data_IF_313889940771
#
_entry.id   IF_313889940771
#
_cell.length_a   1.000
_cell.length_b   1.000
_cell.length_c   1.000
_cell.angle_alpha   90.00
_cell.angle_beta   90.00
_cell.angle_gamma   90.00
#
_symmetry.space_group_name_H-M   'P 1'
#
loop_
_entity.id
_entity.type
_entity.pdbx_description
1 polymer ?
#
# COMPACT_ATOMS: atom_id res chain seq x y z
N UNK A 1 46.59 -33.24 59.88
CA UNK A 1 46.23 -32.84 58.83
C UNK A 1 44.88 -34.10 58.62
N UNK A 2 43.42 -33.23 58.72
CA UNK A 2 42.07 -34.37 58.69
C UNK A 2 42.65 -34.31 56.55
N UNK A 3 42.07 -35.86 56.77
CA UNK A 3 41.59 -36.61 55.54
C UNK A 3 39.89 -36.85 55.46
N UNK A 4 38.93 -36.31 54.61
CA UNK A 4 37.64 -36.13 54.49
C UNK A 4 37.34 -37.19 53.27
N UNK A 5 36.65 -38.26 53.62
CA UNK A 5 36.53 -39.51 52.80
C UNK A 5 34.60 -39.29 52.31
N UNK A 6 34.67 -38.62 51.07
CA UNK A 6 33.51 -38.70 50.14
C UNK A 6 33.25 -40.02 49.64
N UNK A 7 32.06 -40.58 50.19
CA UNK A 7 31.74 -41.79 49.27
C UNK A 7 30.29 -41.30 47.97
N UNK A 8 30.96 -41.79 46.81
CA UNK A 8 30.08 -41.92 45.94
C UNK A 8 29.08 -42.74 46.52
N UNK A 9 27.48 -42.33 46.34
CA UNK A 9 26.78 -43.97 45.78
C UNK A 9 26.05 -43.69 44.65
N UNK A 10 26.70 -44.44 43.56
CA UNK A 10 25.58 -44.53 42.38
C UNK A 10 24.12 -45.22 42.66
N UNK A 11 23.18 -44.32 41.47
CA UNK A 11 22.53 -44.96 40.68
C UNK A 11 21.40 -46.19 41.02
N UNK A 12 19.74 -46.50 40.99
CA UNK A 12 19.49 -46.68 39.59
C UNK A 12 18.33 -45.57 38.97
N UNK A 13 18.37 -45.22 37.78
CA UNK A 13 17.43 -45.02 37.11
C UNK A 13 16.60 -45.99 36.51
N UNK A 14 15.42 -45.79 36.28
CA UNK A 14 13.73 -46.74 36.08
C UNK A 14 13.06 -46.08 36.45
N UNK A 15 11.89 -45.59 35.34
CA UNK A 15 10.96 -46.01 34.28
C UNK A 15 9.75 -44.54 34.34
N UNK A 16 9.96 -44.24 32.73
CA UNK A 16 8.58 -43.17 32.54
C UNK A 16 7.28 -44.65 32.77
N UNK A 17 6.45 -43.84 32.98
CA UNK A 17 5.29 -45.21 32.56
C UNK A 17 3.86 -43.61 32.47
N UNK A 18 3.88 -43.18 31.18
CA UNK A 18 2.67 -42.75 30.50
C UNK A 18 1.33 -43.96 30.87
N UNK A 19 0.14 -43.78 31.10
CA UNK A 19 -1.02 -44.54 31.02
C UNK A 19 -2.23 -43.29 31.32
N UNK A 20 -2.60 -42.57 30.31
CA UNK A 20 -4.04 -42.31 30.47
C UNK A 20 -4.83 -43.30 30.53
N UNK A 21 -5.77 -42.43 31.87
CA UNK A 21 -7.59 -42.85 31.41
C UNK A 21 -8.09 -42.21 32.48
N UNK A 22 -9.18 -41.25 31.67
CA UNK A 22 -10.87 -40.60 31.68
C UNK A 22 -11.39 -41.10 33.50
N UNK A 23 -11.83 -39.97 34.15
CA UNK A 23 -13.38 -39.58 33.97
C UNK A 23 -13.48 -38.56 35.42
N UNK A 24 -13.91 -37.27 35.27
CA UNK A 24 -14.39 -36.98 36.27
C UNK A 24 -13.96 -35.99 36.73
N UNK A 25 -13.94 -34.68 36.63
CA UNK A 25 -14.45 -33.54 38.13
C UNK A 25 -13.04 -33.46 38.66
N UNK A 26 -12.39 -32.38 38.15
CA UNK A 26 -11.61 -31.11 39.42
C UNK A 26 -10.03 -31.81 39.74
N UNK A 27 -9.25 -31.64 39.42
CA UNK A 27 -8.64 -31.52 40.84
C UNK A 27 -6.83 -30.78 39.80
N UNK A 28 -7.24 -29.51 39.80
CA UNK A 28 -6.50 -28.45 39.02
C UNK A 28 -5.28 -28.05 39.97
N UNK A 29 -4.41 -28.67 40.26
CA UNK A 29 -2.69 -27.92 41.25
C UNK A 29 -2.56 -27.14 40.83
N UNK A 30 -2.32 -26.80 39.43
CA UNK A 30 -1.81 -25.33 38.82
C UNK A 30 -2.61 -23.72 39.43
N UNK A 31 -4.37 -24.32 40.31
CA UNK A 31 -4.80 -23.26 40.54
C UNK A 31 -4.36 -22.89 42.18
N UNK A 32 -3.74 -24.30 42.68
CA UNK A 32 -3.10 -23.60 44.20
C UNK A 32 -1.46 -22.42 44.69
N UNK A 33 -1.61 -22.70 43.21
CA UNK A 33 0.14 -21.71 42.88
C UNK A 33 -0.57 -20.07 42.03
N UNK A 34 -1.70 -19.61 41.87
CA UNK A 34 -2.20 -18.66 41.66
C UNK A 34 -1.63 -17.69 42.71
N UNK A 35 -0.52 -17.54 42.31
CA UNK A 35 0.03 -15.80 42.94
C UNK A 35 -0.76 -14.99 42.09
N UNK A 36 -0.88 -13.50 42.48
CA UNK A 36 -2.08 -12.83 41.94
C UNK A 36 -1.35 -12.83 40.55
N UNK A 37 -1.88 -13.02 39.14
CA UNK A 37 -1.87 -12.65 38.13
C UNK A 37 -0.98 -10.92 37.95
N UNK A 38 0.14 -10.92 38.21
CA UNK A 38 0.67 -9.96 37.65
C UNK A 38 0.68 -9.61 36.41
N UNK A 39 0.31 -8.62 35.26
CA UNK A 39 -0.12 -8.03 34.50
C UNK A 39 1.10 -7.93 33.65
N UNK A 40 1.44 -8.89 33.46
CA UNK A 40 2.87 -8.55 32.75
C UNK A 40 2.42 -9.21 31.21
N UNK A 41 3.88 -8.33 30.30
CA UNK A 41 3.52 -8.46 28.71
C UNK A 41 3.69 -9.76 28.18
N UNK A 42 4.10 -10.66 29.23
CA UNK A 42 4.38 -12.24 28.16
C UNK A 42 2.71 -12.99 28.07
N UNK A 43 2.40 -12.96 29.11
CA UNK A 43 0.91 -13.61 30.08
C UNK A 43 -0.20 -12.59 28.37
N UNK A 44 -0.01 -11.52 28.28
CA UNK A 44 -1.14 -10.88 27.81
C UNK A 44 -0.73 -11.27 26.07
N UNK A 45 0.63 -11.29 25.73
CA UNK A 45 1.25 -12.11 24.96
C UNK A 45 0.99 -13.15 24.44
N UNK A 46 0.97 -14.01 24.93
CA UNK A 46 0.17 -15.55 24.92
C UNK A 46 -1.36 -15.57 24.97
N UNK A 47 -2.02 -14.90 25.66
CA UNK A 47 -3.64 -15.01 25.55
C UNK A 47 -3.81 -13.73 23.57
N UNK A 48 -2.91 -13.18 23.25
CA UNK A 48 -3.10 -12.58 21.88
C UNK A 48 -2.86 -13.78 21.17
N UNK A 49 -1.80 -14.71 21.66
CA UNK A 49 -1.73 -15.16 19.94
C UNK A 49 -2.53 -16.26 20.10
N UNK A 50 -2.99 -17.00 21.50
CA UNK A 50 -3.88 -17.93 21.26
C UNK A 50 -5.53 -17.39 20.78
N UNK A 51 -5.26 -16.07 20.57
CA UNK A 51 -7.09 -15.48 19.52
C UNK A 51 -6.63 -15.30 18.12
N UNK A 52 -5.13 -14.98 17.90
CA UNK A 52 -4.95 -14.80 17.12
C UNK A 52 -4.83 -16.26 15.94
N UNK A 53 -4.47 -16.84 16.62
CA UNK A 53 -4.79 -18.04 15.73
C UNK A 53 -5.83 -18.82 15.51
N UNK A 54 -7.00 -18.32 16.32
CA UNK A 54 -8.33 -18.43 16.02
C UNK A 54 -8.84 -17.42 14.94
N UNK A 55 -8.30 -16.74 14.61
CA UNK A 55 -8.85 -15.74 13.43
C UNK A 55 -9.62 -14.93 14.16
N UNK A 56 -9.48 -14.60 15.79
CA UNK A 56 -10.15 -13.89 16.75
C UNK A 56 -10.08 -12.23 16.77
N UNK A 57 -9.49 -11.62 15.59
CA UNK A 57 -8.38 -10.61 15.88
C UNK A 57 -8.78 -9.54 16.70
N UNK A 58 -10.23 -9.14 16.84
CA UNK A 58 -11.00 -7.79 17.33
C UNK A 58 -10.34 -8.28 19.35
N UNK A 59 -11.11 -9.67 19.14
CA UNK A 59 -11.03 -10.15 20.77
C UNK A 59 -8.79 -9.92 21.16
N UNK A 60 -8.01 -10.45 20.30
CA UNK A 60 -6.96 -10.47 20.09
C UNK A 60 -5.84 -8.96 20.29
N UNK A 61 -6.74 -7.86 19.38
CA UNK A 61 -6.08 -6.59 19.77
C UNK A 61 -6.10 -6.21 21.21
N UNK A 62 -7.06 -6.33 22.06
CA UNK A 62 -7.17 -5.94 23.42
C UNK A 62 -6.28 -6.46 24.20
N UNK A 63 -5.49 -7.78 24.01
CA UNK A 63 -4.61 -8.56 24.70
C UNK A 63 -2.81 -7.82 24.18
N UNK A 64 -3.32 -7.85 22.46
CA UNK A 64 -1.77 -7.33 22.09
C UNK A 64 -1.13 -5.73 22.18
N UNK A 65 -2.36 -4.67 22.36
CA UNK A 65 -2.16 -3.38 22.53
C UNK A 65 -1.59 -3.28 24.46
N UNK A 66 -2.04 -4.29 24.92
CA UNK A 66 -2.08 -4.53 26.49
C UNK A 66 -0.54 -4.98 26.43
N UNK A 67 0.07 -6.02 25.60
CA UNK A 67 1.60 -6.38 25.88
C UNK A 67 2.15 -5.68 25.32
N UNK A 68 2.01 -4.71 24.08
CA UNK A 68 3.02 -3.62 23.98
C UNK A 68 3.01 -2.50 25.06
N UNK A 69 2.06 -2.41 25.37
CA UNK A 69 2.38 -1.18 26.54
C UNK A 69 3.05 -1.04 27.42
N UNK A 70 2.74 -2.67 28.17
CA UNK A 70 3.95 -2.96 29.45
C UNK A 70 5.12 -3.24 28.71
N UNK A 71 5.50 -3.70 27.67
CA UNK A 71 6.60 -3.76 26.95
C UNK A 71 7.13 -3.18 25.52
N UNK A 72 7.08 -1.95 25.15
CA UNK A 72 7.53 -1.59 24.16
C UNK A 72 8.62 -1.56 23.71
N UNK A 73 9.55 -2.27 24.35
CA UNK A 73 11.37 -2.49 23.52
C UNK A 73 10.53 -4.31 23.13
N UNK A 74 9.67 -4.55 23.51
CA UNK A 74 9.27 -5.80 22.82
C UNK A 74 9.49 -6.36 20.85
N UNK A 75 10.27 -6.42 20.23
CA UNK A 75 9.94 -6.82 18.79
C UNK A 75 8.45 -7.74 18.35
N UNK A 76 8.68 -8.59 19.68
CA UNK A 76 7.87 -10.24 19.24
C UNK A 76 6.27 -9.51 19.37
N UNK A 77 6.24 -8.32 20.44
CA UNK A 77 4.98 -8.09 21.01
C UNK A 77 4.17 -7.03 19.49
N UNK A 78 5.15 -6.04 18.76
CA UNK A 78 5.10 -5.20 18.01
C UNK A 78 4.76 -6.26 16.49
N UNK A 79 5.69 -7.29 16.39
CA UNK A 79 5.15 -8.09 15.24
C UNK A 79 3.98 -9.14 15.46
N UNK A 80 3.56 -9.46 16.59
CA UNK A 80 2.53 -9.97 16.76
C UNK A 80 1.11 -9.05 16.90
N UNK A 81 1.39 -7.60 17.10
CA UNK A 81 0.72 -6.90 17.46
C UNK A 81 -0.13 -6.22 15.59
N UNK A 82 0.82 -5.92 14.87
CA UNK A 82 1.09 -5.79 13.48
C UNK A 82 0.50 -6.97 12.51
N UNK A 83 0.74 -8.45 13.25
CA UNK A 83 -0.05 -9.39 12.22
C UNK A 83 -1.59 -9.55 12.64
N UNK A 84 -2.15 -8.90 13.94
CA UNK A 84 -3.59 -9.00 14.37
C UNK A 84 -3.94 -7.76 13.51
N UNK A 85 -3.41 -6.48 12.86
CA UNK A 85 -4.10 -5.47 12.73
C UNK A 85 -4.32 -5.70 11.26
N UNK A 86 -2.82 -6.66 10.38
CA UNK A 86 -3.06 -6.98 8.98
C UNK A 86 -4.05 -8.06 8.75
N UNK A 87 -4.31 -8.54 10.06
CA UNK A 87 -5.57 -10.01 9.93
C UNK A 87 -7.20 -9.15 10.12
N UNK A 88 -7.35 -7.85 10.92
CA UNK A 88 -8.48 -6.98 10.93
C UNK A 88 -8.26 -6.18 9.75
N UNK A 89 -7.20 -6.45 8.91
CA UNK A 89 -7.50 -5.46 7.62
C UNK A 89 -8.21 -6.49 6.66
N UNK A 90 -8.07 -8.21 6.80
CA UNK A 90 -8.90 -8.97 6.05
C UNK A 90 -7.47 -9.87 5.37
N UNK A 91 -6.10 -9.46 5.56
CA UNK A 91 -4.98 -9.76 5.14
C UNK A 91 -4.57 -10.71 6.09
N UNK A 92 -4.62 -11.89 5.65
CA UNK A 92 -3.84 -13.19 6.31
C UNK A 92 -2.84 -13.87 5.72
N UNK A 93 -1.87 -13.46 6.21
CA UNK A 93 -0.27 -13.79 5.77
C UNK A 93 -0.16 -15.49 5.10
N UNK A 94 -1.39 -16.04 5.72
CA UNK A 94 -1.29 -17.70 5.35
C UNK A 94 -2.31 -17.75 4.20
N UNK A 95 -3.30 -17.11 4.08
CA UNK A 95 -4.26 -17.16 3.33
C UNK A 95 -3.56 -16.73 1.64
N UNK A 96 -2.84 -15.16 2.53
CA UNK A 96 -1.72 -15.08 0.88
C UNK A 96 -1.05 -15.82 0.54
N UNK A 97 0.17 -16.82 1.31
CA UNK A 97 0.82 -17.81 0.91
C UNK A 97 0.39 -18.66 0.17
N UNK A 98 -0.53 -19.42 0.51
CA UNK A 98 -1.87 -20.63 0.21
C UNK A 98 -2.29 -20.03 -0.85
N UNK A 99 -2.55 -18.71 -1.71
CA UNK A 99 -3.30 -18.31 -2.61
C UNK A 99 -1.83 -18.08 -3.47
N UNK A 100 -0.61 -17.14 -3.24
CA UNK A 100 0.23 -17.68 -3.71
C UNK A 100 0.83 -19.44 -4.43
N UNK A 101 1.07 -19.63 -3.20
CA UNK A 101 1.68 -21.36 -3.61
C UNK A 101 0.36 -21.86 -4.69
N UNK A 102 -1.30 -21.94 -4.96
CA UNK A 102 -2.09 -22.11 -5.80
C UNK A 102 -2.10 -21.57 -7.08
N UNK A 103 -1.66 -20.22 -7.26
CA UNK A 103 -1.78 -19.72 -8.80
C UNK A 103 -0.31 -20.31 -8.93
N UNK A 104 0.76 -20.17 -8.48
CA UNK A 104 2.34 -21.01 -8.77
C UNK A 104 1.66 -22.34 -9.73
N UNK A 105 0.55 -22.89 -9.55
CA UNK A 105 0.25 -23.84 -10.80
C UNK A 105 -0.31 -23.78 -12.02
N UNK A 106 -0.73 -22.45 -11.87
CA UNK A 106 -1.11 -21.48 -13.17
C UNK A 106 -0.80 -20.35 -13.17
N UNK A 107 0.03 -19.53 -14.12
CA UNK A 107 0.45 -17.97 -15.11
C UNK A 107 0.32 -16.93 -14.80
N UNK A 108 -0.36 -17.03 -13.50
CA UNK A 108 -0.90 -15.32 -13.02
C UNK A 108 0.20 -14.63 -12.86
N UNK A 109 2.04 -15.14 -11.94
CA UNK A 109 3.00 -14.35 -12.03
C UNK A 109 4.04 -14.61 -12.52
N UNK A 110 3.81 -15.54 -13.78
CA UNK A 110 5.16 -15.48 -14.79
C UNK A 110 5.23 -14.00 -15.26
N UNK A 111 5.91 -13.80 -15.46
CA UNK A 111 6.65 -12.60 -16.37
C UNK A 111 5.92 -11.94 -16.89
N UNK A 112 4.48 -10.87 -16.14
CA UNK A 112 3.50 -10.33 -16.83
C UNK A 112 4.33 -8.59 -17.62
N UNK A 113 4.58 -8.93 -18.50
CA UNK A 113 5.53 -7.19 -19.27
C UNK A 113 5.27 -5.97 -18.58
N UNK A 114 4.19 -5.74 -17.83
CA UNK A 114 3.58 -4.79 -17.69
C UNK A 114 3.11 -5.09 -15.76
N UNK A 115 3.69 -3.96 -15.27
CA UNK A 115 3.54 -3.61 -13.29
C UNK A 115 2.17 -4.20 -12.65
N UNK A 116 1.58 -2.89 -13.57
CA UNK A 116 0.33 -2.65 -13.47
C UNK A 116 -0.85 -4.06 -13.52
N UNK A 117 -0.50 -5.13 -13.85
CA UNK A 117 -1.47 -6.43 -14.32
C UNK A 117 -1.03 -7.17 -12.93
N UNK A 118 0.28 -6.79 -12.78
CA UNK A 118 0.86 -8.01 -11.21
C UNK A 118 -0.02 -7.23 -10.01
N UNK A 119 0.16 -5.70 -10.12
CA UNK A 119 -0.60 -5.49 -8.85
C UNK A 119 -2.26 -5.12 -8.91
N UNK A 120 -2.83 -5.80 -9.76
CA UNK A 120 -4.08 -6.20 -10.22
C UNK A 120 -4.43 -7.62 -9.52
N UNK A 121 -3.38 -8.75 -9.79
CA UNK A 121 -3.26 -10.06 -9.49
C UNK A 121 -3.48 -9.83 -8.36
N UNK A 122 -2.24 -9.24 -7.72
CA UNK A 122 -2.46 -9.02 -6.42
C UNK A 122 -3.20 -8.77 -5.45
N UNK A 123 -4.15 -7.74 -6.24
CA UNK A 123 -5.48 -6.90 -5.49
C UNK A 123 -6.11 -8.19 -4.93
N UNK A 124 -6.43 -9.06 -5.98
CA UNK A 124 -7.75 -10.40 -5.42
C UNK A 124 -6.95 -11.09 -4.86
N UNK A 125 -5.75 -11.19 -4.61
CA UNK A 125 -5.26 -11.83 -3.63
C UNK A 125 -5.21 -11.44 -2.13
N UNK A 126 -5.25 -10.03 -2.27
CA UNK A 126 -5.14 -9.72 -0.68
C UNK A 126 -7.18 -9.57 -0.23
N UNK A 127 -8.13 -9.37 -1.58
CA UNK A 127 -9.43 -9.74 -1.09
C UNK A 127 -10.15 -8.42 -1.05
N UNK A 128 -9.29 -7.07 -1.65
CA UNK A 128 -9.50 -6.56 -1.51
C UNK A 128 -10.92 -6.18 -2.93
N UNK A 129 -11.44 -5.03 -2.11
CA UNK A 129 -12.85 -4.92 -2.67
C UNK A 129 -13.38 -3.36 -3.37
N UNK A 130 -14.42 -3.50 -4.31
CA UNK A 130 -14.69 -1.59 -4.88
C UNK A 130 -15.27 -1.22 -3.52
N UNK A 131 -15.73 -1.39 -2.63
CA UNK A 131 -16.21 -0.49 -1.34
C UNK A 131 -14.60 -0.05 -0.55
N UNK A 132 -13.94 -0.64 -0.25
CA UNK A 132 -12.51 -0.49 0.29
C UNK A 132 -11.80 1.23 -0.52
N UNK A 133 -11.82 1.02 -2.21
CA UNK A 133 -11.67 2.24 -3.08
C UNK A 133 -12.30 3.40 -3.11
N UNK A 134 -13.61 2.97 -2.68
CA UNK A 134 -14.50 4.05 -2.40
C UNK A 134 -14.31 4.90 -1.01
N UNK A 135 -13.89 4.19 0.34
CA UNK A 135 -13.83 4.75 1.09
C UNK A 135 -12.52 5.55 1.04
N UNK A 136 -11.54 5.39 -0.27
CA UNK A 136 -10.50 5.83 0.18
C UNK A 136 -10.67 7.21 -0.82
N UNK A 137 -11.55 7.43 -1.51
CA UNK A 137 -12.03 9.13 -2.23
C UNK A 137 -12.69 10.09 -1.15
N UNK A 138 -12.49 10.98 -1.95
CA UNK A 138 -12.44 12.37 -1.54
C UNK A 138 -14.55 12.30 -0.89
N UNK A 139 -14.82 12.53 -0.25
CA UNK A 139 -16.16 13.14 -0.29
C UNK A 139 -17.40 13.19 -1.39
N UNK A 140 -18.47 12.17 -1.24
CA UNK A 140 -18.92 12.33 -3.01
C UNK A 140 -18.08 12.48 -4.37
N UNK A 141 -17.13 11.69 -3.86
CA UNK A 141 -16.38 11.75 -5.37
C UNK A 141 -16.09 13.08 -5.74
N UNK A 142 -15.80 14.11 -5.20
CA UNK A 142 -16.19 15.57 -5.97
C UNK A 142 -14.76 16.55 -5.00
N UNK A 143 -14.56 17.61 -5.81
CA UNK A 143 -13.62 18.66 -5.25
C UNK A 143 -13.77 19.85 -5.97
N UNK A 144 -13.93 21.09 -5.75
CA UNK A 144 -14.29 22.22 -6.08
C UNK A 144 -15.18 22.48 -7.27
N UNK A 145 -15.98 21.41 -7.54
CA UNK A 145 -17.41 21.03 -8.03
C UNK A 145 -16.72 20.37 -9.56
N UNK A 146 -15.77 19.49 -9.79
CA UNK A 146 -15.46 18.42 -10.25
C UNK A 146 -15.58 17.11 -10.09
N UNK A 147 -16.39 16.62 -10.72
CA UNK A 147 -16.72 15.02 -10.05
C UNK A 147 -16.10 13.85 -10.83
N UNK A 148 -15.47 13.07 -10.02
CA UNK A 148 -14.97 12.11 -10.55
C UNK A 148 -15.48 10.76 -11.40
N UNK A 149 -17.32 11.06 -11.12
CA UNK A 149 -18.16 10.02 -11.91
C UNK A 149 -19.30 10.90 -12.03
N UNK A 150 -18.82 11.87 -13.10
CA UNK A 150 -20.16 12.60 -14.01
C UNK A 150 -20.96 11.58 -14.46
N UNK A 151 -22.53 12.50 -14.15
CA UNK A 151 -23.83 12.12 -14.50
C UNK A 151 -24.22 12.32 -16.03
N UNK A 152 -23.66 13.55 -16.80
CA UNK A 152 -23.70 13.82 -18.21
C UNK A 152 -22.55 14.01 -18.57
N UNK A 153 -22.21 14.48 -19.66
CA UNK A 153 -21.26 14.47 -20.72
C UNK A 153 -20.47 12.82 -21.18
N UNK A 154 -19.63 13.66 -22.04
CA UNK A 154 -18.58 12.50 -22.23
C UNK A 154 -18.00 11.27 -21.84
N UNK A 155 -17.54 11.89 -20.55
CA UNK A 155 -17.47 10.53 -19.49
C UNK A 155 -17.84 10.05 -18.70
N UNK A 156 -19.56 10.46 -18.86
CA UNK A 156 -20.59 9.90 -17.96
C UNK A 156 -20.25 8.51 -17.41
N UNK A 157 -19.57 7.61 -19.07
CA UNK A 157 -19.77 5.98 -18.51
C UNK A 157 -18.28 6.03 -18.05
N UNK A 158 -17.39 7.14 -17.47
CA UNK A 158 -15.82 6.64 -17.63
C UNK A 158 -15.50 7.15 -15.81
N UNK A 159 -16.31 6.28 -15.12
CA UNK A 159 -15.87 6.95 -13.67
C UNK A 159 -14.59 7.18 -13.13
N UNK A 160 -13.78 8.17 -12.79
CA UNK A 160 -12.59 7.71 -11.95
C UNK A 160 -12.78 7.91 -10.58
N UNK A 161 -12.20 7.60 -9.65
CA UNK A 161 -11.92 8.30 -8.21
C UNK A 161 -11.17 9.06 -7.84
N UNK A 162 -11.36 10.38 -7.06
CA UNK A 162 -10.63 11.28 -6.82
C UNK A 162 -10.13 10.92 -5.42
N UNK A 163 -8.89 11.08 -5.20
CA UNK A 163 -8.34 10.45 -4.09
C UNK A 163 -8.31 11.50 -2.66
N UNK A 164 -8.03 11.10 -1.57
CA UNK A 164 -7.94 11.95 -0.50
C UNK A 164 -6.35 11.79 -0.25
N UNK A 165 -5.83 13.04 0.46
CA UNK A 165 -4.76 12.59 1.10
C UNK A 165 -4.25 11.23 1.65
N UNK A 166 -2.63 10.82 1.36
CA UNK A 166 -2.34 9.64 1.79
C UNK A 166 -2.99 9.69 3.57
N UNK A 167 -2.15 10.81 3.81
CA UNK A 167 -2.78 10.52 5.72
C UNK A 167 -3.88 10.92 6.23
N UNK A 168 -4.89 11.47 5.14
CA UNK A 168 -6.53 11.38 5.07
C UNK A 168 -7.37 9.95 5.44
N UNK A 169 -6.85 9.08 4.19
CA UNK A 169 -7.21 8.34 3.69
C UNK A 169 -6.21 7.19 5.21
N UNK A 170 -5.21 6.93 5.50
CA UNK A 170 -4.63 6.15 6.63
C UNK A 170 -5.60 6.29 7.95
N UNK A 171 -6.40 7.69 7.86
CA UNK A 171 -7.01 7.87 9.03
C UNK A 171 -8.48 7.77 8.57
N UNK A 172 -9.28 7.92 7.57
CA UNK A 172 -10.49 8.07 7.42
C UNK A 172 -10.81 7.20 6.63
N UNK A 173 -10.30 6.12 5.25
CA UNK A 173 -10.23 5.95 4.63
C UNK A 173 -10.90 4.47 4.63
N UNK A 174 -11.28 3.90 6.01
CA UNK A 174 -11.75 2.52 6.18
C UNK A 174 -10.97 1.67 7.47
N UNK A 175 -11.49 0.65 7.42
CA UNK A 175 -10.98 -0.10 8.69
C UNK A 175 -9.85 -0.47 8.03
N UNK A 176 -9.59 -1.30 6.92
CA UNK A 176 -8.92 -1.81 5.88
C UNK A 176 -7.62 -1.14 6.01
N UNK A 177 -7.27 -0.06 5.64
CA UNK A 177 -6.11 1.13 5.85
C UNK A 177 -5.98 1.62 6.54
N UNK A 178 -6.69 1.38 7.46
CA UNK A 178 -6.21 2.36 8.83
C UNK A 178 -5.72 1.08 9.17
N UNK A 179 -6.03 -0.20 9.54
CA UNK A 179 -5.20 -1.02 10.46
C UNK A 179 -3.60 -1.45 9.72
N UNK A 180 -3.51 -1.15 8.28
CA UNK A 180 -2.23 -1.78 7.30
C UNK A 180 -1.12 -0.39 8.25
N UNK A 181 -1.89 1.05 8.13
CA UNK A 181 -1.02 1.75 8.47
C UNK A 181 -0.77 1.89 9.79
N UNK A 182 -1.76 1.43 10.74
CA UNK A 182 -1.39 0.92 12.05
C UNK A 182 -0.15 -0.49 12.28
N UNK A 183 -0.56 -1.32 11.84
CA UNK A 183 1.00 -2.15 11.36
C UNK A 183 2.32 -1.84 11.09
N UNK A 184 2.55 -1.03 9.92
CA UNK A 184 3.60 -0.29 9.85
C UNK A 184 3.81 0.87 10.84
N UNK A 185 3.20 1.91 11.37
CA UNK A 185 3.69 2.63 12.80
C UNK A 185 4.20 1.63 13.40
N UNK A 186 3.25 0.52 14.18
CA UNK A 186 3.86 -0.49 15.26
C UNK A 186 5.28 -1.57 15.05
N UNK A 187 5.35 -1.54 13.31
CA UNK A 187 6.74 -2.35 12.96
C UNK A 187 8.13 -1.29 12.93
N UNK A 188 7.66 -0.49 12.48
CA UNK A 188 8.78 1.20 12.06
C UNK A 188 9.86 0.97 13.45
N UNK A 189 10.03 0.84 14.24
CA UNK A 189 11.22 1.14 14.92
C UNK A 189 11.69 -0.46 15.43
N UNK A 190 11.25 -1.28 14.90
CA UNK A 190 11.99 -2.62 14.63
C UNK A 190 12.32 -2.94 13.47
N UNK A 191 12.40 -1.88 12.58
CA UNK A 191 13.12 -2.45 10.80
C UNK A 191 14.33 -1.93 11.16
N UNK A 192 15.30 -2.57 10.28
CA UNK A 192 16.53 -1.37 9.61
C UNK A 192 16.35 -0.35 9.11
N UNK A 193 17.09 0.76 8.80
CA UNK A 193 17.30 1.91 7.81
C UNK A 193 17.44 1.52 6.80
N UNK A 194 17.76 0.36 6.53
CA UNK A 194 18.32 0.07 5.20
C UNK A 194 16.80 -0.50 4.40
N UNK A 195 15.40 -0.69 5.15
CA UNK A 195 14.09 -0.81 4.39
C UNK A 195 13.52 0.33 4.77
N UNK A 196 13.63 1.64 4.92
CA UNK A 196 13.00 2.47 5.42
C UNK A 196 13.66 3.64 3.93
N UNK A 197 12.06 4.37 3.62
CA UNK A 197 12.09 5.14 3.02
C UNK A 197 12.47 6.53 3.34
N UNK A 198 13.44 7.56 3.15
CA UNK A 198 13.91 8.70 4.39
C UNK A 198 14.05 10.21 2.66
N UNK A 199 13.99 10.89 3.58
CA UNK A 199 14.44 12.13 2.78
C UNK A 199 12.84 12.81 2.88
N UNK A 200 13.31 13.81 2.04
CA UNK A 200 11.92 15.10 1.88
C UNK A 200 10.76 14.54 0.96
N UNK A 201 10.82 13.67 0.07
CA UNK A 201 9.69 12.86 -0.70
C UNK A 201 9.77 11.45 0.06
N UNK A 202 9.81 11.29 1.50
CA UNK A 202 10.35 9.83 2.06
C UNK A 202 8.14 9.73 3.07
N UNK A 203 8.47 8.61 3.37
CA UNK A 203 7.14 8.23 3.87
C UNK A 203 6.82 9.43 5.63
N UNK A 204 6.29 10.04 5.44
CA UNK A 204 5.90 10.42 6.93
C UNK A 204 6.27 9.99 8.40
N UNK A 205 5.94 8.81 8.12
CA UNK A 205 5.93 7.47 9.47
C UNK A 205 7.45 6.61 9.15
N UNK A 206 8.27 7.10 8.17
CA UNK A 206 9.75 6.42 8.80
C UNK A 206 10.55 7.74 9.41
N UNK A 207 10.32 8.73 9.28
CA UNK A 207 11.38 9.39 10.19
C UNK A 207 11.40 9.49 11.52
N UNK A 208 12.76 9.98 11.99
CA UNK A 208 13.60 9.93 13.25
C UNK A 208 12.46 9.76 14.38
N UNK A 209 11.60 10.65 14.27
CA UNK A 209 10.20 10.90 15.40
C UNK A 209 9.41 10.00 15.43
N UNK A 210 9.16 9.58 14.30
CA UNK A 210 7.86 8.29 14.27
C UNK A 210 8.49 7.11 14.20
N UNK A 211 9.22 6.67 13.83
CA UNK A 211 10.38 5.82 13.66
C UNK A 211 11.14 5.36 14.36
N UNK A 212 11.87 5.89 15.26
CA UNK A 212 13.07 5.56 16.63
C UNK A 212 13.38 4.49 16.82
N UNK A 213 14.68 4.15 16.81
CA UNK A 213 14.86 2.56 17.10
C UNK A 213 14.26 2.02 18.57
N UNK A 214 13.56 0.46 18.55
CA UNK A 214 13.27 0.30 20.04
C UNK A 214 13.82 -1.06 20.18
N UNK A 215 14.08 -1.24 21.45
CA UNK A 215 14.85 -2.53 21.63
C UNK A 215 15.65 -3.29 21.42
N UNK A 216 15.53 -4.42 21.40
CA UNK A 216 16.85 -5.48 20.13
C UNK A 216 16.26 -6.64 19.25
N UNK A 217 16.47 -6.41 18.34
CA UNK A 217 16.10 -6.63 16.86
C UNK A 217 16.32 -8.19 16.80
N UNK A 218 15.92 -8.81 17.45
CA UNK A 218 15.69 -10.66 17.60
C UNK A 218 14.86 -11.50 16.02
N UNK A 219 14.08 -10.82 15.88
CA UNK A 219 13.15 -11.54 15.01
C UNK A 219 12.83 -10.81 13.55
N UNK A 220 14.12 -9.87 13.33
CA UNK A 220 14.35 -9.36 12.28
C UNK A 220 13.42 -10.01 10.91
N UNK A 221 13.47 -10.97 10.52
CA UNK A 221 12.83 -11.61 9.06
C UNK A 221 11.00 -11.41 9.24
N UNK A 222 10.83 -11.77 10.76
CA UNK A 222 9.38 -10.95 10.87
C UNK A 222 8.51 -10.13 10.75
N UNK A 223 9.60 -9.13 11.69
CA UNK A 223 9.59 -8.12 11.28
C UNK A 223 9.26 -6.97 9.66
N UNK A 224 10.56 -7.68 9.54
CA UNK A 224 10.71 -7.11 8.04
C UNK A 224 9.82 -7.91 6.68
N UNK A 225 9.15 -8.83 6.90
CA UNK A 225 8.40 -9.99 6.31
C UNK A 225 6.97 -8.94 6.48
N UNK A 226 6.55 -8.73 7.64
CA UNK A 226 5.26 -7.86 7.83
C UNK A 226 5.33 -6.50 7.51
N UNK A 227 6.86 -5.80 7.99
CA UNK A 227 6.69 -4.50 6.77
C UNK A 227 6.25 -4.62 5.70
N UNK A 228 7.20 -5.34 4.57
CA UNK A 228 7.11 -5.27 3.27
C UNK A 228 5.87 -5.51 3.20
N UNK A 229 5.13 -6.77 3.62
CA UNK A 229 3.69 -7.31 3.42
C UNK A 229 2.75 -5.81 3.60
N UNK A 230 2.52 -5.16 4.91
CA UNK A 230 2.19 -3.86 4.80
C UNK A 230 2.18 -2.99 4.02
N UNK A 231 3.15 -2.96 3.62
CA UNK A 231 3.62 -1.73 2.57
C UNK A 231 3.46 -2.07 1.47
N UNK A 232 3.18 -3.36 0.74
CA UNK A 232 2.78 -3.86 -0.77
C UNK A 232 1.12 -4.05 -0.97
N UNK A 233 0.35 -4.06 0.57
CA UNK A 233 -1.15 -4.00 0.54
C UNK A 233 -1.58 -2.39 0.96
N UNK A 234 -0.22 -1.73 1.53
CA UNK A 234 -1.14 -0.09 0.95
C UNK A 234 -0.73 0.11 -0.69
N UNK A 235 0.46 -0.26 -1.20
CA UNK A 235 0.12 0.37 -2.13
C UNK A 235 -0.70 -0.47 -3.67
N UNK A 236 -0.73 -1.66 -2.98
CA UNK A 236 -2.37 -2.02 -3.60
C UNK A 236 -3.63 -0.97 -3.93
N UNK A 237 -3.92 -1.23 -2.41
CA UNK A 237 -4.95 0.01 -2.34
C UNK A 237 -5.25 1.62 -2.95
N UNK A 238 -4.20 2.09 -2.68
CA UNK A 238 -3.50 3.11 -3.42
C UNK A 238 -3.60 3.13 -5.01
N UNK A 239 -2.96 2.07 -5.62
CA UNK A 239 -2.99 1.74 -6.78
C UNK A 239 -4.59 1.41 -7.52
N UNK A 240 -5.03 1.00 -6.93
CA UNK A 240 -6.91 0.74 -6.90
C UNK A 240 -7.77 1.71 -7.18
N UNK A 241 -7.55 2.90 -6.41
CA UNK A 241 -8.16 4.36 -6.48
C UNK A 241 -7.70 4.87 -7.65
N UNK A 242 -6.11 4.71 -7.52
CA UNK A 242 -5.24 6.07 -8.46
C UNK A 242 -5.54 5.80 -10.48
N UNK A 243 -5.37 4.39 -10.40
CA UNK A 243 -5.60 4.03 -11.34
C UNK A 243 -6.74 2.97 -11.66
N UNK A 244 -7.72 3.43 -11.30
CA UNK A 244 -9.32 2.81 -11.76
C UNK A 244 -9.46 2.35 -12.65
N UNK A 245 -10.02 1.11 -12.68
CA UNK A 245 -10.56 0.58 -13.78
C UNK A 245 -11.28 -0.50 -13.58
N UNK A 246 -12.56 -0.50 -13.36
CA UNK A 246 -13.00 -1.55 -12.70
C UNK A 246 -13.82 -2.33 -13.72
N UNK A 247 -13.96 -2.32 -15.11
CA UNK A 247 -14.20 -3.56 -16.17
C UNK A 247 -13.03 -3.56 -17.45
N UNK A 248 -12.09 -2.68 -16.92
CA UNK A 248 -10.95 -2.55 -18.28
C UNK A 248 -9.65 -3.35 -17.94
N UNK A 249 -8.52 -3.16 -18.58
CA UNK A 249 -7.47 -3.18 -18.60
C UNK A 249 -6.34 -1.62 -18.81
N UNK A 250 -7.55 -1.12 -18.99
CA UNK A 250 -7.02 0.23 -19.06
C UNK A 250 -7.58 1.38 -18.17
N UNK A 251 -6.54 1.96 -17.26
CA UNK A 251 -7.42 3.31 -16.32
C UNK A 251 -8.22 3.65 -17.14
N UNK A 252 -9.71 4.18 -16.28
CA UNK A 252 -10.64 5.48 -17.19
C UNK A 252 -10.31 6.51 -17.00
N UNK A 253 -9.21 7.46 -16.30
CA UNK A 253 -8.37 8.36 -16.95
C UNK A 253 -8.02 8.44 -17.90
N UNK A 254 -7.10 7.17 -18.19
CA UNK A 254 -6.42 6.99 -19.88
C UNK A 254 -7.50 6.74 -20.87
N UNK A 255 -8.71 6.06 -20.43
CA UNK A 255 -9.61 6.00 -21.16
C UNK A 255 -10.30 7.11 -21.80
N UNK A 256 -10.92 7.97 -20.82
CA UNK A 256 -10.63 9.73 -21.18
C UNK A 256 -10.19 10.50 -21.75
N UNK A 257 -8.73 10.31 -22.11
CA UNK A 257 -8.01 10.94 -23.33
C UNK A 257 -8.62 10.03 -24.51
N UNK A 258 -8.81 8.84 -24.54
CA UNK A 258 -9.29 8.50 -25.83
C UNK A 258 -10.33 8.45 -26.48
N UNK A 259 -11.01 8.53 -25.47
CA UNK A 259 -12.64 9.42 -25.70
C UNK A 259 -12.46 11.40 -26.57
N UNK A 260 -11.50 11.93 -26.15
CA UNK A 260 -11.09 13.15 -26.81
C UNK A 260 -10.41 13.23 -28.14
N UNK A 261 -10.14 11.73 -28.81
CA UNK A 261 -9.57 11.24 -30.17
C UNK A 261 -11.01 11.28 -31.00
N UNK A 262 -12.24 10.46 -30.60
CA UNK A 262 -13.08 10.29 -31.54
C UNK A 262 -13.61 11.52 -31.80
N UNK A 263 -13.33 12.35 -33.26
CA UNK A 263 -13.88 13.44 -33.59
C UNK A 263 -15.75 13.23 -33.55
N UNK A 264 -16.57 12.22 -33.37
CA UNK A 264 -18.00 11.60 -33.44
C UNK A 264 -18.35 12.14 -31.96
N UNK A 265 -17.51 12.10 -30.75
CA UNK A 265 -17.81 12.17 -29.71
C UNK A 265 -17.87 13.29 -29.06
N UNK A 266 -16.96 14.09 -29.08
CA UNK A 266 -17.20 15.84 -29.29
C UNK A 266 -17.42 16.93 -30.21
N UNK A 267 -18.74 16.40 -30.41
CA UNK A 267 -19.77 17.36 -31.59
C UNK A 267 -19.44 18.36 -31.85
N UNK A 268 -19.78 19.47 -31.23
CA UNK A 268 -18.33 20.95 -30.88
C UNK A 268 -17.43 21.09 -30.12
N UNK A 269 -16.96 22.19 -30.56
CA UNK A 269 -15.42 23.20 -29.80
C UNK A 269 -16.03 23.59 -28.08
N UNK A 270 -17.31 24.47 -28.05
CA UNK A 270 -17.65 24.01 -26.51
C UNK A 270 -17.57 22.56 -25.63
N UNK A 271 -18.18 21.71 -26.34
CA UNK A 271 -18.28 20.44 -25.53
C UNK A 271 -16.71 20.12 -25.73
N UNK A 272 -15.94 19.94 -26.36
CA UNK A 272 -14.48 19.30 -26.50
C UNK A 272 -13.70 20.39 -25.42
N UNK A 273 -13.88 21.37 -25.10
CA UNK A 273 -12.98 22.72 -24.35
C UNK A 273 -13.73 21.90 -22.83
N UNK A 274 -14.78 21.36 -22.55
CA UNK A 274 -15.10 21.52 -21.53
C UNK A 274 -15.08 20.13 -20.76
N UNK A 275 -14.63 19.50 -22.26
CA UNK A 275 -14.25 17.40 -21.55
C UNK A 275 -12.53 17.62 -21.41
N UNK A 276 -11.73 18.59 -22.30
CA UNK A 276 -10.46 18.88 -22.09
C UNK A 276 -10.17 19.57 -20.52
N UNK A 277 -11.14 20.65 -20.17
CA UNK A 277 -10.73 21.25 -18.92
C UNK A 277 -11.11 20.00 -17.55
N UNK A 278 -12.68 19.45 -17.55
CA UNK A 278 -12.93 18.12 -16.74
C UNK A 278 -11.54 17.32 -16.36
N UNK A 279 -10.90 17.38 -17.72
CA UNK A 279 -10.02 15.88 -17.49
C UNK A 279 -8.77 16.49 -16.69
N UNK A 280 -8.17 17.91 -17.21
CA UNK A 280 -7.10 18.54 -16.89
C UNK A 280 -7.52 18.48 -15.38
N UNK A 281 -8.47 19.26 -14.83
CA UNK A 281 -8.66 18.95 -12.84
C UNK A 281 -8.97 17.23 -12.54
N UNK A 282 -9.26 16.68 -13.01
CA UNK A 282 -9.26 15.31 -12.56
C UNK A 282 -7.68 14.92 -12.39
N UNK A 283 -7.13 15.18 -13.24
CA UNK A 283 -5.55 14.76 -13.48
C UNK A 283 -4.88 15.61 -12.20
N UNK A 284 -5.17 16.80 -12.18
CA UNK A 284 -4.64 17.80 -11.34
C UNK A 284 -5.38 17.23 -9.48
N UNK A 285 -6.27 16.68 -9.58
CA UNK A 285 -6.41 16.79 -8.22
C UNK A 285 -5.94 14.82 -8.04
N UNK A 286 -5.83 14.10 -8.78
CA UNK A 286 -5.29 12.81 -8.69
C UNK A 286 -4.02 12.61 -8.62
N UNK A 287 -3.33 13.70 -9.45
CA UNK A 287 -1.64 14.36 -9.59
C UNK A 287 -1.51 15.40 -9.08
N UNK A 288 -1.02 16.01 -7.78
CA UNK A 288 -0.99 16.96 -7.90
C UNK A 288 0.83 17.60 -8.21
N UNK A 289 0.78 18.48 -8.68
CA UNK A 289 1.96 19.44 -8.88
C UNK A 289 2.43 20.19 -7.90
N UNK A 290 1.45 20.93 -6.76
CA UNK A 290 1.96 21.68 -5.57
C UNK A 290 2.74 20.43 -4.95
N UNK A 291 3.81 21.25 -4.12
CA UNK A 291 4.69 20.89 -3.59
C UNK A 291 4.04 20.02 -2.45
N UNK A 292 3.35 20.57 -1.36
CA UNK A 292 2.51 19.86 -0.37
C UNK A 292 1.61 19.21 -0.54
N UNK A 293 0.51 19.66 -1.69
CA UNK A 293 -0.33 18.33 -2.29
C UNK A 293 0.33 16.82 -2.65
N UNK A 294 1.62 17.13 -3.49
CA UNK A 294 2.05 15.91 -3.72
C UNK A 294 2.80 15.07 -3.02
N UNK A 295 3.57 16.27 -1.90
CA UNK A 295 4.37 15.07 -1.14
C UNK A 295 2.87 14.11 -0.19
N UNK A 296 2.00 14.57 0.05
CA UNK A 296 1.07 13.53 0.41
C UNK A 296 -0.20 13.09 -0.30
N UNK A 297 0.00 12.93 -1.51
CA UNK A 297 -0.45 12.38 -2.50
C UNK A 297 -0.59 11.06 -2.50
N UNK A 298 -1.63 10.22 -2.49
CA UNK A 298 -1.51 8.60 -2.77
C UNK A 298 -0.52 8.12 -3.57
N UNK A 299 -0.92 9.00 -4.53
CA UNK A 299 0.54 8.49 -5.98
C UNK A 299 1.76 8.70 -5.51
N UNK A 300 2.52 9.72 -4.47
CA UNK A 300 3.70 9.53 -3.91
C UNK A 300 3.85 8.54 -2.77
N UNK A 301 2.65 8.35 -1.97
CA UNK A 301 2.80 7.07 -1.26
C UNK A 301 2.76 5.64 -1.75
N UNK A 302 2.02 5.45 -2.71
CA UNK A 302 2.20 4.41 -3.27
C UNK A 302 3.38 3.75 -3.75
N UNK A 303 4.22 4.56 -4.59
CA UNK A 303 5.50 4.22 -5.39
C UNK A 303 6.17 4.17 -3.71
N UNK A 304 6.70 5.07 -2.87
CA UNK A 304 7.25 4.69 -1.39
C UNK A 304 6.78 3.77 -1.03
N UNK A 305 5.55 2.87 -1.06
CA UNK A 305 4.96 1.89 -0.33
C UNK A 305 5.70 0.63 -0.90
N UNK A 306 5.32 0.76 -2.06
CA UNK A 306 6.12 -0.17 -3.35
C UNK A 306 7.61 -0.03 -2.92
N UNK A 307 8.40 1.07 -2.45
CA UNK A 307 10.13 0.81 -2.43
C UNK A 307 10.20 0.41 -1.09
N UNK A 308 9.49 0.63 -0.56
CA UNK A 308 9.69 -0.18 1.00
C UNK A 308 9.33 -1.56 0.95
N UNK A 309 8.48 -1.43 0.66
CA UNK A 309 8.00 -3.48 0.32
C UNK A 309 9.18 -3.93 -0.42
N UNK A 310 9.60 -3.52 -1.37
CA UNK A 310 10.36 -4.24 -2.51
C UNK A 310 12.05 -4.12 -1.42
N UNK A 311 12.47 -2.99 -0.45
CA UNK A 311 13.98 -3.55 0.23
C UNK A 311 13.49 -3.92 1.39
N UNK A 312 12.33 -3.94 2.27
CA UNK A 312 11.83 -5.21 2.80
C UNK A 312 12.10 -6.83 2.57
N UNK A 313 11.54 -7.16 1.58
CA UNK A 313 11.28 -8.74 0.93
C UNK A 313 13.22 -8.58 0.38
N UNK A 314 13.29 -7.96 0.12
CA UNK A 314 15.01 -8.05 -0.45
C UNK A 314 15.73 -8.38 0.51
N UNK A 315 15.78 -7.70 1.90
CA UNK A 315 16.32 -7.81 3.43
C UNK A 315 16.27 -8.97 3.14
N UNK A 316 15.35 -10.01 3.26
CA UNK A 316 14.58 -11.64 3.54
C UNK A 316 15.50 -12.76 3.17
N UNK A 317 16.58 -12.95 4.14
CA UNK A 317 17.60 -14.21 3.14
C UNK A 317 16.74 -15.24 3.45
N UNK A 318 16.41 -16.53 2.26
CA UNK A 318 16.04 -17.76 2.22
C UNK A 318 14.76 -17.48 1.97
N UNK A 319 13.69 -16.83 1.56
CA UNK A 319 12.98 -16.63 0.86
C UNK A 319 12.95 -17.30 -0.65
N UNK A 320 11.94 -18.31 -0.67
CA UNK A 320 12.18 -19.30 -2.26
C UNK A 320 11.97 -18.09 -3.31
N UNK A 321 13.21 -18.03 -4.42
CA UNK A 321 12.61 -17.48 -5.43
C UNK A 321 11.45 -17.48 -6.49
N UNK A 322 11.03 -18.35 -5.88
CA UNK A 322 9.83 -18.42 -6.98
C UNK A 322 8.02 -17.72 -6.04
N UNK A 323 8.91 -17.04 -5.11
CA UNK A 323 7.66 -16.53 -4.30
C UNK A 323 8.22 -14.82 -4.05
N UNK A 324 9.67 -14.66 -4.16
CA UNK A 324 10.09 -13.54 -3.72
C UNK A 324 10.10 -12.91 -5.15
N UNK A 325 10.70 -13.42 -6.30
CA UNK A 325 11.41 -13.29 -7.45
C UNK A 325 9.97 -12.63 -8.26
N UNK A 326 8.85 -13.30 -8.39
CA UNK A 326 7.74 -12.28 -9.45
C UNK A 326 7.42 -10.93 -8.32
N UNK A 327 7.58 -10.98 -7.10
CA UNK A 327 7.47 -9.68 -5.98
C UNK A 327 8.21 -8.42 -6.27
N UNK A 328 9.64 -9.33 -6.09
CA UNK A 328 10.62 -8.83 -6.12
C UNK A 328 10.76 -7.71 -7.70
N UNK A 329 10.43 -8.49 -8.79
CA UNK A 329 10.78 -7.92 -10.60
C UNK A 329 9.96 -7.00 -10.47
N UNK A 330 8.67 -7.55 -10.35
CA UNK A 330 7.62 -6.50 -10.57
C UNK A 330 7.60 -5.39 -9.28
N UNK A 331 8.38 -5.20 -8.36
CA UNK A 331 8.38 -4.01 -7.51
C UNK A 331 9.49 -3.13 -8.12
N UNK A 332 11.04 -4.26 -8.51
CA UNK A 332 12.03 -3.13 -9.10
C UNK A 332 11.98 -2.85 -10.78
N UNK A 333 10.56 -3.65 -11.40
CA UNK A 333 10.60 -2.85 -12.08
C UNK A 333 9.68 -1.80 -12.47
N UNK A 334 8.75 -1.43 -11.25
CA UNK A 334 8.72 -0.16 -10.97
C UNK A 334 9.40 0.72 -10.40
N UNK A 335 10.34 0.39 -9.72
CA UNK A 335 11.55 1.18 -8.60
C UNK A 335 12.00 2.07 -10.11
N UNK A 336 12.69 0.66 -11.40
CA UNK A 336 13.45 0.97 -12.51
C UNK A 336 12.58 2.30 -12.73
N UNK A 337 10.91 2.47 -13.33
CA UNK A 337 10.11 3.30 -13.75
C UNK A 337 10.07 4.52 -13.31
N UNK A 338 10.10 4.41 -12.15
CA UNK A 338 10.07 6.02 -10.70
C UNK A 338 11.92 6.25 -10.96
N UNK A 339 12.35 5.69 -10.98
CA UNK A 339 14.05 6.27 -10.60
C UNK A 339 14.29 6.79 -12.26
N UNK A 340 14.13 5.86 -13.48
CA UNK A 340 14.14 6.65 -14.80
C UNK A 340 13.11 7.98 -14.98
N UNK A 341 12.07 8.15 -13.97
CA UNK A 341 11.78 9.10 -14.26
C UNK A 341 12.43 10.61 -13.33
N UNK A 342 13.34 10.14 -12.53
CA UNK A 342 14.30 11.37 -11.45
C UNK A 342 15.44 10.77 -11.65
N UNK A 343 16.37 11.24 -12.61
CA UNK A 343 18.03 12.15 -12.20
C UNK A 343 17.95 13.58 -11.53
N UNK A 344 16.81 13.63 -10.93
CA UNK A 344 16.74 15.52 -10.28
C UNK A 344 16.81 15.49 -9.41
N UNK A 345 17.71 16.92 -9.30
CA UNK A 345 18.23 17.23 -7.60
C UNK A 345 17.53 18.06 -6.91
N UNK A 346 15.97 17.81 -7.77
CA UNK A 346 14.86 19.30 -7.39
C UNK A 346 13.96 18.43 -7.67
N UNK A 347 12.84 18.44 -6.36
CA UNK A 347 11.73 17.99 -5.83
C UNK A 347 10.64 17.96 -6.71
N UNK A 348 11.01 18.88 -7.21
CA UNK A 348 9.45 19.88 -8.38
C UNK A 348 9.54 19.19 -9.32
N UNK A 349 10.60 18.60 -10.09
CA UNK A 349 10.96 17.85 -11.22
C UNK A 349 10.54 16.03 -11.24
N UNK A 350 10.82 15.36 -9.88
CA UNK A 350 9.88 14.05 -10.16
C UNK A 350 8.55 14.18 -9.76
N UNK A 351 7.79 14.81 -9.24
CA UNK A 351 6.23 15.17 -9.47
C UNK A 351 5.93 15.20 -10.63
N UNK A 352 5.95 16.19 -11.30
CA UNK A 352 6.03 16.72 -12.73
C UNK A 352 6.20 15.54 -13.86
N UNK A 353 6.97 15.11 -13.62
CA UNK A 353 7.89 14.13 -14.58
C UNK A 353 7.34 12.72 -14.50
N UNK A 354 6.68 12.14 -13.04
CA UNK A 354 6.14 11.38 -12.83
C UNK A 354 4.90 11.01 -13.24
N UNK A 355 3.99 12.80 -13.16
CA UNK A 355 2.38 13.01 -13.93
C UNK A 355 2.76 13.21 -15.19
N UNK A 356 3.54 13.33 -16.00
CA UNK A 356 4.14 13.40 -17.56
C UNK A 356 3.94 11.93 -18.15
N UNK A 357 4.59 11.09 -17.18
CA UNK A 357 4.53 9.17 -18.11
C UNK A 357 3.23 8.96 -17.76
N UNK A 358 2.56 9.48 -16.83
CA UNK A 358 1.04 8.38 -16.36
C UNK A 358 0.04 9.39 -17.34
N UNK A 359 0.26 10.56 -18.10
CA UNK A 359 -0.24 11.42 -18.83
C UNK A 359 -0.25 11.36 -20.25
N UNK A 360 1.35 10.83 -20.52
CA UNK A 360 1.96 11.01 -21.71
C UNK A 360 0.87 10.79 -22.96
N UNK A 361 0.32 9.95 -23.04
CA UNK A 361 -0.98 9.55 -23.77
C UNK A 361 -1.99 10.29 -23.95
N UNK A 362 -2.61 10.65 -23.02
CA UNK A 362 -3.34 11.36 -23.01
C UNK A 362 -2.87 13.22 -23.64
N UNK A 363 -1.53 13.46 -22.83
CA UNK A 363 -1.27 14.75 -23.78
C UNK A 363 -1.05 14.40 -25.39
N UNK A 364 -0.17 13.26 -26.01
CA UNK A 364 0.04 13.04 -27.01
C UNK A 364 -1.50 13.20 -28.03
N UNK A 365 -2.96 12.87 -27.04
CA UNK A 365 -4.01 13.31 -28.11
C UNK A 365 -4.64 14.33 -27.92
N UNK A 366 -4.43 15.55 -26.64
CA UNK A 366 -4.62 16.45 -27.16
C UNK A 366 -3.82 17.52 -27.53
N UNK A 367 -2.56 16.88 -27.61
CA UNK A 367 -1.74 17.52 -28.35
C UNK A 367 -2.26 17.55 -30.01
N UNK A 368 -2.52 16.12 -31.21
CA UNK A 368 -3.19 15.58 -32.10
C UNK A 368 -4.56 16.76 -32.13
N UNK A 369 -5.34 17.18 -31.45
CA UNK A 369 -7.08 17.48 -31.41
C UNK A 369 -6.75 18.91 -31.26
N UNK A 370 -5.82 19.17 -30.64
CA UNK A 370 -5.50 20.68 -30.48
C UNK A 370 -4.83 21.24 -31.83
N UNK A 371 -3.79 21.13 -32.18
CA UNK A 371 -3.35 21.08 -33.83
C UNK A 371 -4.47 21.24 -34.75
N UNK A 372 -5.14 19.73 -34.86
CA UNK A 372 -6.31 19.64 -36.08
C UNK A 372 -6.90 20.65 -35.62
N UNK A 373 -7.47 21.45 -34.88
CA UNK A 373 -8.63 22.02 -34.59
C UNK A 373 -7.99 23.58 -35.33
N UNK A 374 -6.97 23.76 -34.54
CA UNK A 374 -5.99 24.78 -35.25
C UNK A 374 -5.93 25.32 -36.25
N UNK A 375 -5.43 24.18 -37.21
CA UNK A 375 -5.26 24.20 -38.25
C UNK A 375 -6.63 24.25 -39.38
N UNK A 376 -7.64 23.60 -39.00
CA UNK A 376 -8.85 24.19 -38.89
C UNK A 376 -9.65 25.35 -38.82
N UNK A 377 -8.94 25.71 -38.54
CA UNK A 377 -9.23 27.40 -37.86
C UNK A 377 -10.27 27.60 -37.16
N UNK A 378 -10.93 26.01 -36.67
CA UNK A 378 -11.72 26.31 -35.35
C UNK A 378 -11.75 26.96 -34.08
N UNK A 379 -10.64 27.42 -33.84
CA UNK A 379 -10.01 27.83 -32.32
C UNK A 379 -10.05 29.72 -32.70
N UNK A 380 -10.04 29.94 -32.00
CA UNK A 380 -10.71 31.64 -31.56
C UNK A 380 -9.19 31.79 -30.22
N UNK A 381 -8.81 32.61 -30.43
CA UNK A 381 -7.26 33.06 -29.55
C UNK A 381 -7.59 32.26 -27.91
N UNK A 382 -9.39 32.49 -27.51
CA UNK A 382 -9.40 32.72 -26.00
C UNK A 382 -9.79 30.98 -25.75
N UNK A 383 -9.80 30.45 -27.03
CA UNK A 383 -10.67 28.91 -27.00
C UNK A 383 -8.86 28.45 -26.65
N UNK A 384 -8.23 28.53 -27.90
CA UNK A 384 -6.69 28.57 -27.75
C UNK A 384 -6.12 28.49 -26.71
N UNK A 385 -6.38 29.63 -25.99
CA UNK A 385 -5.34 29.90 -24.39
C UNK A 385 -5.93 29.02 -23.38
N UNK A 386 -7.34 28.90 -23.45
CA UNK A 386 -7.97 27.26 -22.67
C UNK A 386 -7.52 26.30 -22.84
N UNK A 387 -7.34 25.61 -23.84
CA UNK A 387 -6.95 24.00 -24.20
C UNK A 387 -5.17 24.22 -23.92
N UNK A 388 -4.23 25.38 -23.95
CA UNK A 388 -3.14 25.43 -23.95
C UNK A 388 -3.13 25.38 -22.15
N UNK A 389 -3.90 26.37 -21.77
CA UNK A 389 -3.59 26.23 -19.94
C UNK A 389 -4.46 24.43 -19.94
N UNK A 390 -5.31 24.06 -19.99
CA UNK A 390 -5.68 22.53 -19.53
C UNK A 390 -4.47 21.34 -19.93
N UNK A 391 -3.87 21.72 -21.33
CA UNK A 391 -2.50 20.80 -22.12
C UNK A 391 -1.42 21.03 -20.70
N UNK A 392 -0.81 22.50 -19.97
CA UNK A 392 -0.02 22.65 -19.14
C UNK A 392 -0.50 21.85 -18.04
N UNK A 393 -1.89 22.00 -17.55
CA UNK A 393 -2.25 21.50 -16.21
C UNK A 393 -1.63 19.59 -16.50
N UNK A 394 -2.00 18.90 -17.66
CA UNK A 394 -1.54 17.64 -18.06
C UNK A 394 -0.37 16.95 -18.25
N UNK A 395 0.54 17.93 -18.69
CA UNK A 395 2.03 17.76 -19.49
C UNK A 395 2.67 18.84 -19.20
N UNK A 396 4.03 18.94 -18.41
CA UNK A 396 5.33 19.74 -18.94
C UNK A 396 6.08 19.92 -20.05
N UNK A 397 5.70 18.80 -21.05
CA UNK A 397 6.07 18.90 -22.20
C UNK A 397 5.43 20.10 -23.49
N UNK A 398 7.28 20.12 -23.88
CA UNK A 398 7.17 21.66 -24.80
C UNK A 398 5.85 21.85 -25.54
N UNK A 399 4.96 22.67 -25.84
CA UNK A 399 3.83 22.75 -27.34
C UNK A 399 3.84 23.74 -28.59
N UNK A 400 4.65 23.77 -29.36
CA UNK A 400 4.64 24.93 -30.36
C UNK A 400 3.65 25.37 -30.58
N UNK A 401 2.71 25.12 -30.20
CA UNK A 401 0.95 26.00 -30.44
C UNK A 401 0.50 27.03 -29.46
N UNK A 402 0.84 26.33 -28.31
CA UNK A 402 0.61 27.09 -27.27
C UNK A 402 1.57 27.79 -26.14
N UNK A 403 3.02 27.78 -27.14
CA UNK A 403 4.32 28.34 -26.45
C UNK A 403 4.05 30.40 -27.28
N UNK A 404 3.21 30.68 -28.09
CA UNK A 404 2.99 31.56 -29.10
C UNK A 404 2.23 32.89 -28.28
#
# INVERSE_FOLDING_TARGET
MKKLHIKLKRLPSLGLIFCLSCSGSSFNVTGYLALPFEDNAVDQRSKAYSLYDKGKYEEALEFALRSFELDSTSEESAVLLASIHMGLAGIDSFQLVENLISQNEGTALQEDSNAASSLAGLSDLVGLSTTEYTSLTLTNNEKDGVQGAPTSGVFAELPVLLPKSAVEARISGGDTIYNIAQAIEVLCPFVGEDVKILGESGDIRHTDEACAPQGEQRFRSKSHFNWAFAHLAEAILFNGVVLYAPTSETPNLQARGAVLDDPGVTANLTEYIAAVNELAAVTDIIMPTDQEESANSMLLAMFNDLEAASLGFSSLAGLPESVSGGIVSSLSDLQSQRDSLSPATDENESSSALKNQLTSGLAGELQSQITAKSEAGELDSESQAELCTAYDSISTEPFDICDN
#
